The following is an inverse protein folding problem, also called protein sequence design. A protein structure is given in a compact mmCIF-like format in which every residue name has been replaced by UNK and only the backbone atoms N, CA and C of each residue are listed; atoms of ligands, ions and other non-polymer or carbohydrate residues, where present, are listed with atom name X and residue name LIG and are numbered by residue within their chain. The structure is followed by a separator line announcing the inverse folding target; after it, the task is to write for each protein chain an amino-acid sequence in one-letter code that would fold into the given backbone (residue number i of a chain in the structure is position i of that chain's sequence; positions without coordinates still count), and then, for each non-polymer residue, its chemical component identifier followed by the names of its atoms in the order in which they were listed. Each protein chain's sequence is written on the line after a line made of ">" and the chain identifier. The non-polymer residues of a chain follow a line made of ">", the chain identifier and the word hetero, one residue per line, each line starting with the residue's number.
data_IF_287637352095
#
_entry.id   IF_287637352095
#
_cell.length_a   1.000
_cell.length_b   1.000
_cell.length_c   1.000
_cell.angle_alpha   90.00
_cell.angle_beta   90.00
_cell.angle_gamma   90.00
#
_symmetry.space_group_name_H-M   'P 1'
#
loop_
_entity.id
_entity.type
_entity.pdbx_description
1 polymer ?
#
# COMPACT_ATOMS: atom_id res chain seq x y z
N UNK A 1 -13.88 -9.66 -40.38
CA UNK A 1 -14.41 -9.93 -39.13
C UNK A 1 -13.77 -9.71 -37.79
N UNK A 2 -13.82 -8.25 -37.45
CA UNK A 2 -12.80 -7.81 -36.37
C UNK A 2 -13.49 -8.51 -34.84
N UNK A 3 -12.58 -9.06 -34.04
CA UNK A 3 -12.99 -9.70 -33.13
C UNK A 3 -12.86 -8.29 -31.56
N UNK A 4 -13.83 -8.35 -31.00
CA UNK A 4 -13.38 -7.16 -30.07
C UNK A 4 -12.84 -8.05 -28.87
N UNK A 5 -11.96 -8.24 -28.30
CA UNK A 5 -11.76 -9.20 -27.15
C UNK A 5 -12.00 -8.58 -25.46
N UNK A 6 -13.34 -7.70 -24.74
CA UNK A 6 -13.42 -7.47 -24.33
C UNK A 6 -12.50 -7.70 -22.97
N UNK A 7 -11.06 -7.05 -22.79
CA UNK A 7 -10.20 -7.11 -21.57
C UNK A 7 -10.86 -7.02 -19.99
N UNK A 8 -10.89 -8.66 -19.68
CA UNK A 8 -11.05 -8.55 -17.77
C UNK A 8 -9.97 -7.59 -17.25
N UNK A 9 -10.79 -7.12 -16.00
CA UNK A 9 -9.58 -6.09 -15.61
C UNK A 9 -9.22 -7.11 -14.84
N UNK A 10 -7.62 -6.33 -14.61
CA UNK A 10 -6.53 -6.89 -13.68
C UNK A 10 -6.75 -7.09 -12.29
N UNK A 11 -7.17 -8.88 -11.92
CA UNK A 11 -6.85 -8.71 -10.61
C UNK A 11 -6.02 -8.66 -9.87
N UNK A 12 -5.84 -7.26 -9.16
CA UNK A 12 -5.15 -7.23 -8.05
C UNK A 12 -5.00 -8.10 -6.91
N UNK A 13 -3.94 -9.37 -7.18
CA UNK A 13 -3.92 -9.92 -5.96
C UNK A 13 -2.60 -9.09 -5.07
N UNK A 14 -3.26 -8.68 -3.89
CA UNK A 14 -2.18 -8.51 -2.90
C UNK A 14 -2.05 -9.83 -1.84
N UNK A 15 -0.82 -10.08 -3.27
CA UNK A 15 0.10 -11.77 -2.84
C UNK A 15 0.79 -10.65 -1.95
N UNK A 16 0.90 -10.24 -0.36
CA UNK A 16 2.28 -9.83 -0.02
C UNK A 16 2.97 -11.19 0.01
N UNK A 17 4.51 -10.44 -1.06
CA UNK A 17 5.10 -11.33 -0.82
C UNK A 17 6.04 -11.56 0.36
N UNK A 18 6.36 -12.81 0.68
CA UNK A 18 7.53 -12.83 1.39
C UNK A 18 8.71 -12.36 0.55
N UNK A 19 9.24 -11.79 1.16
CA UNK A 19 9.99 -10.66 0.55
C UNK A 19 11.42 -11.35 -0.04
N UNK A 20 11.40 -12.36 0.39
CA UNK A 20 12.31 -13.76 0.17
C UNK A 20 11.83 -14.07 -1.53
N UNK A 21 10.90 -14.19 -1.51
CA UNK A 21 10.40 -15.25 -2.98
C UNK A 21 10.65 -14.39 -4.32
N UNK A 22 9.96 -12.76 -4.09
CA UNK A 22 10.10 -12.09 -5.16
C UNK A 22 11.27 -11.75 -5.99
N UNK A 23 11.68 -12.43 -7.24
CA UNK A 23 12.44 -12.26 -8.15
C UNK A 23 12.42 -10.79 -8.52
N UNK A 24 11.21 -10.10 -8.27
CA UNK A 24 11.09 -8.77 -8.83
C UNK A 24 11.98 -7.38 -8.19
N UNK A 25 12.14 -8.02 -6.64
CA UNK A 25 12.52 -7.07 -5.48
C UNK A 25 13.70 -7.59 -4.99
N UNK A 26 14.70 -6.17 -4.45
CA UNK A 26 15.91 -6.43 -3.86
C UNK A 26 16.20 -7.55 -2.98
N UNK A 27 15.10 -7.91 -2.37
CA UNK A 27 15.39 -8.93 -1.23
C UNK A 27 14.97 -10.24 -1.90
N UNK A 28 14.19 -10.64 -3.04
CA UNK A 28 13.92 -11.78 -3.60
C UNK A 28 15.22 -12.32 -4.67
N UNK A 29 15.90 -10.99 -5.45
CA UNK A 29 17.63 -11.00 -5.71
C UNK A 29 18.10 -11.24 -5.09
N UNK A 30 18.44 -11.21 -3.93
CA UNK A 30 19.37 -11.31 -3.15
C UNK A 30 19.38 -13.20 -2.43
N UNK A 31 18.24 -13.06 -2.07
CA UNK A 31 17.79 -14.84 -1.72
C UNK A 31 18.20 -15.49 -2.88
N UNK A 32 17.60 -14.91 -4.00
CA UNK A 32 18.26 -15.82 -5.24
C UNK A 32 19.52 -15.85 -5.84
N UNK A 33 20.79 -15.30 -4.77
CA UNK A 33 21.93 -14.75 -5.49
C UNK A 33 22.10 -14.35 -7.04
N UNK A 34 21.05 -13.77 -7.40
CA UNK A 34 21.20 -12.76 -8.47
C UNK A 34 21.16 -11.98 -8.60
N UNK A 35 21.63 -10.95 -9.94
CA UNK A 35 21.65 -9.50 -9.95
C UNK A 35 20.63 -9.16 -11.40
N UNK A 36 20.12 -7.91 -11.25
CA UNK A 36 19.54 -7.25 -11.67
C UNK A 36 18.86 -6.13 -11.51
N UNK A 37 17.95 -5.70 -12.02
CA UNK A 37 17.36 -3.61 -12.13
C UNK A 37 17.45 -3.78 -10.84
N UNK A 38 16.66 -4.60 -9.92
CA UNK A 38 16.38 -4.32 -8.34
C UNK A 38 17.37 -4.78 -7.75
N UNK A 39 18.71 -5.03 -8.32
CA UNK A 39 19.73 -5.74 -7.13
C UNK A 39 20.85 -4.93 -7.94
N UNK A 40 21.53 -4.01 -8.64
CA UNK A 40 22.69 -3.31 -9.37
C UNK A 40 24.00 -3.62 -8.55
N UNK A 41 25.23 -4.38 -9.48
CA UNK A 41 26.03 -4.88 -8.43
C UNK A 41 26.97 -3.69 -8.06
N UNK A 42 26.69 -2.19 -8.51
CA UNK A 42 28.02 -1.34 -8.55
C UNK A 42 26.97 0.13 -8.68
N UNK A 43 26.99 1.25 -8.31
CA UNK A 43 26.16 2.24 -7.77
C UNK A 43 26.12 2.67 -9.24
N UNK A 44 27.06 2.91 -10.43
CA UNK A 44 26.78 3.06 -11.17
C UNK A 44 25.82 2.60 -12.63
N UNK A 45 25.31 1.40 -12.18
CA UNK A 45 24.41 0.39 -12.81
C UNK A 45 22.80 1.16 -12.54
N UNK A 46 22.35 1.82 -13.40
CA UNK A 46 21.04 2.26 -12.67
C UNK A 46 19.86 1.33 -12.19
N UNK A 47 19.04 1.93 -11.20
CA UNK A 47 18.28 1.55 -10.95
C UNK A 47 16.87 1.28 -11.83
N UNK A 48 15.21 0.84 -11.83
CA UNK A 48 14.33 1.29 -12.57
C UNK A 48 14.04 2.58 -12.25
N UNK A 49 13.44 3.52 -12.99
CA UNK A 49 13.14 4.77 -12.82
C UNK A 49 12.91 5.14 -11.32
N UNK A 50 13.32 5.90 -11.18
CA UNK A 50 13.68 7.09 -10.02
C UNK A 50 11.95 7.03 -9.22
N UNK A 51 11.69 6.74 -7.67
CA UNK A 51 10.63 7.25 -7.25
C UNK A 51 10.53 8.33 -7.42
N UNK A 52 9.07 9.04 -8.18
CA UNK A 52 8.82 10.66 -7.69
C UNK A 52 8.49 10.87 -5.91
N UNK A 53 9.59 11.92 -5.41
CA UNK A 53 9.25 11.75 -3.95
C UNK A 53 7.82 12.53 -3.69
N UNK A 54 6.62 11.99 -3.39
CA UNK A 54 5.60 12.29 -3.05
C UNK A 54 5.37 12.84 -1.27
N UNK A 55 5.02 14.70 -1.53
CA UNK A 55 4.53 15.28 -0.54
C UNK A 55 3.99 14.36 0.42
N UNK A 56 4.49 14.40 1.78
CA UNK A 56 3.20 14.08 2.93
C UNK A 56 2.11 14.96 2.97
N UNK A 57 1.21 13.75 3.34
CA UNK A 57 -0.24 13.82 3.26
C UNK A 57 -0.76 15.13 3.85
N UNK A 58 -0.94 16.10 4.12
CA UNK A 58 -1.08 16.80 4.61
C UNK A 58 -2.15 16.42 6.22
N UNK A 59 -1.88 16.93 7.49
CA UNK A 59 -2.74 16.32 8.40
C UNK A 59 -3.62 16.34 8.24
N UNK A 60 -4.71 15.02 8.94
CA UNK A 60 -6.07 15.16 8.92
C UNK A 60 -6.31 15.65 9.75
N UNK A 61 -7.31 16.36 9.85
CA UNK A 61 -7.99 17.01 11.09
C UNK A 61 -8.51 15.72 11.24
N UNK A 62 -8.64 15.34 12.82
CA UNK A 62 -9.24 14.60 13.49
C UNK A 62 -10.89 14.81 13.62
N UNK A 63 -11.64 13.98 13.50
CA UNK A 63 -13.17 14.47 13.29
C UNK A 63 -13.67 14.83 14.55
N UNK A 64 -12.65 14.49 15.72
CA UNK A 64 -12.79 15.05 17.42
C UNK A 64 -12.47 16.35 17.75
N UNK A 65 -11.27 17.04 16.97
CA UNK A 65 -10.94 18.11 17.21
C UNK A 65 -11.91 19.52 17.50
N UNK A 66 -13.17 19.66 17.11
CA UNK A 66 -13.49 20.44 17.08
C UNK A 66 -15.19 20.59 18.27
N UNK A 67 -14.12 19.98 19.29
CA UNK A 67 -14.97 19.71 21.00
C UNK A 67 -16.49 19.88 20.90
N UNK A 68 -16.93 18.47 19.93
CA UNK A 68 -18.14 18.86 19.63
C UNK A 68 -18.84 18.02 20.57
N UNK A 69 -19.58 18.34 21.87
CA UNK A 69 -20.07 17.73 22.82
C UNK A 69 -21.53 16.81 22.17
N UNK A 70 -21.71 16.11 22.01
CA UNK A 70 -22.70 15.19 22.02
C UNK A 70 -23.28 15.27 23.69
N UNK A 71 -24.29 15.56 23.42
CA UNK A 71 -25.17 14.94 24.11
C UNK A 71 -26.00 14.26 24.68
N UNK A 72 -25.10 13.40 25.38
CA UNK A 72 -25.05 12.09 25.66
C UNK A 72 -26.32 12.07 27.01
N UNK A 73 -27.84 11.66 26.64
CA UNK A 73 -28.96 11.60 27.09
C UNK A 73 -29.39 10.24 27.85
N UNK A 74 -28.55 10.16 29.02
CA UNK A 74 -28.74 8.30 29.33
C UNK A 74 -30.26 8.77 30.66
N UNK A 75 -31.04 7.39 29.58
CA UNK A 75 -32.61 7.36 30.00
C UNK A 75 -31.67 6.03 31.33
N UNK A 76 -32.49 6.43 32.56
CA UNK A 76 -31.85 6.43 33.98
C UNK A 76 -32.62 4.56 33.94
N UNK A 77 -33.71 4.72 33.26
CA UNK A 77 -34.79 3.21 33.11
C UNK A 77 -33.97 2.43 33.24
N UNK A 78 -32.87 2.13 32.29
CA UNK A 78 -31.96 1.55 31.75
C UNK A 78 -31.14 0.35 32.87
N UNK A 79 -31.00 1.17 33.78
CA UNK A 79 -30.04 0.39 34.84
C UNK A 79 -30.89 -0.03 36.00
N UNK A 80 -32.46 -0.25 36.12
CA UNK A 80 -33.32 -0.91 37.23
C UNK A 80 -33.98 -1.87 36.12
N UNK A 81 -32.94 -3.18 36.64
CA UNK A 81 -33.45 -4.79 37.37
C UNK A 81 -32.31 -5.34 37.67
#
# INVERSE_FOLDING_TARGET
>A
MASLILGAPPRVTVALPSSRGDRKTAKGKRFNHSFGNARPRNKSKGRGPERVPVPPAPPRKDKFENDEKIKIDIDESLFSN
#
